data_IF_616993462743
#
_entry.id   IF_616993462743
#
_cell.length_a   1.000
_cell.length_b   1.000
_cell.length_c   1.000
_cell.angle_alpha   90.00
_cell.angle_beta   90.00
_cell.angle_gamma   90.00
#
_symmetry.space_group_name_H-M   'P 1'
#
loop_
_entity.id
_entity.type
_entity.pdbx_description
1 polymer ?
#
# COMPACT_ATOMS: atom_id res chain seq x y z
N UNK A 1 2.17 0.11 -14.06
CA UNK A 1 2.31 -0.32 -12.70
C UNK A 1 2.21 -2.48 -12.96
N UNK A 2 0.86 -2.58 -13.16
CA UNK A 2 0.87 -4.36 -13.08
C UNK A 2 2.00 -4.97 -13.52
N UNK A 3 3.08 -4.63 -15.02
CA UNK A 3 4.09 -5.45 -15.13
C UNK A 3 5.39 -5.38 -13.59
N UNK A 4 5.25 -4.29 -13.35
CA UNK A 4 6.56 -4.43 -12.40
C UNK A 4 6.22 -5.09 -11.32
N UNK A 5 4.95 -5.20 -10.54
CA UNK A 5 4.73 -5.70 -9.31
C UNK A 5 4.74 -7.25 -9.58
N UNK A 6 4.00 -7.61 -11.49
CA UNK A 6 4.95 -9.52 -10.90
C UNK A 6 5.90 -9.81 -10.77
N UNK A 7 7.02 -8.83 -11.09
CA UNK A 7 8.41 -9.10 -11.22
C UNK A 7 9.11 -9.17 -9.50
N UNK A 8 7.79 -9.32 -8.34
CA UNK A 8 8.07 -9.39 -6.82
C UNK A 8 7.55 -10.80 -6.68
N UNK A 9 6.92 -11.29 -7.58
CA UNK A 9 6.84 -12.92 -7.39
C UNK A 9 7.69 -13.86 -7.13
N UNK A 10 7.50 -14.48 -6.08
CA UNK A 10 9.14 -15.65 -6.14
C UNK A 10 10.22 -15.36 -5.24
N UNK A 11 10.79 -16.20 -4.88
CA UNK A 11 11.71 -15.86 -3.47
C UNK A 11 12.94 -14.87 -4.09
N UNK A 12 12.85 -13.32 -3.40
CA UNK A 12 13.91 -12.67 -3.41
C UNK A 12 14.69 -12.24 -2.19
N UNK A 13 15.69 -11.56 -2.22
CA UNK A 13 16.00 -10.08 -1.40
C UNK A 13 15.57 -9.06 -1.68
N UNK A 14 15.14 -8.62 -0.51
CA UNK A 14 13.98 -7.84 0.00
C UNK A 14 14.49 -6.62 0.62
N UNK A 15 16.07 -6.54 0.71
CA UNK A 15 16.54 -5.04 1.71
C UNK A 15 16.31 -4.28 0.95
N UNK A 16 16.08 -3.95 -0.49
CA UNK A 16 16.18 -2.52 -0.72
C UNK A 16 14.67 -1.77 -1.04
N UNK A 17 13.65 -3.10 -0.33
CA UNK A 17 12.13 -2.68 -0.67
C UNK A 17 11.88 -2.82 1.32
N UNK A 18 12.48 -2.53 1.79
CA UNK A 18 12.31 -2.25 3.21
C UNK A 18 13.32 -1.57 4.48
N UNK A 19 12.64 -0.62 5.59
CA UNK A 19 13.32 -0.43 6.25
C UNK A 19 14.39 -1.40 7.21
N UNK A 20 15.32 -0.86 6.74
CA UNK A 20 16.62 -1.50 7.37
C UNK A 20 16.40 -2.09 8.74
N UNK A 21 16.28 -2.94 9.15
CA UNK A 21 16.84 -3.62 10.83
C UNK A 21 18.07 -4.56 11.03
N UNK A 22 19.39 -4.20 10.80
CA UNK A 22 20.12 -5.07 10.89
C UNK A 22 20.24 -5.84 12.21
N UNK A 23 20.05 -5.12 13.38
CA UNK A 23 20.13 -5.28 14.48
C UNK A 23 19.01 -6.94 14.85
N UNK A 24 18.37 -7.06 13.85
CA UNK A 24 17.02 -7.96 14.14
C UNK A 24 16.88 -8.77 12.91
N UNK A 25 17.31 -8.41 12.13
CA UNK A 25 17.41 -9.07 10.62
C UNK A 25 18.50 -9.48 10.13
N UNK A 26 19.05 -10.53 9.77
CA UNK A 26 19.93 -11.05 9.44
C UNK A 26 19.69 -12.50 7.66
N UNK A 27 18.20 -11.90 7.37
CA UNK A 27 17.60 -12.43 6.23
C UNK A 27 16.70 -12.02 5.85
N UNK A 28 17.01 -11.52 4.51
CA UNK A 28 16.08 -10.34 3.89
C UNK A 28 15.71 -11.27 2.68
N UNK A 29 15.40 -12.47 2.60
CA UNK A 29 14.96 -13.35 1.47
C UNK A 29 13.48 -13.44 2.13
N UNK A 30 12.64 -13.15 1.17
CA UNK A 30 10.83 -13.31 1.13
C UNK A 30 10.42 -13.91 0.18
N UNK A 31 8.85 -15.16 0.07
CA UNK A 31 8.23 -14.97 -1.21
C UNK A 31 7.20 -14.96 -1.48
N UNK A 32 6.62 -13.79 -2.56
CA UNK A 32 5.59 -13.60 -2.78
C UNK A 32 5.00 -14.34 -3.44
N UNK A 33 3.78 -14.63 -3.69
CA UNK A 33 2.71 -15.70 -4.47
C UNK A 33 2.02 -15.18 -4.95
N UNK A 34 1.55 -13.72 -4.63
CA UNK A 34 1.04 -13.03 -5.78
C UNK A 34 0.96 -11.70 -5.91
N UNK A 35 0.35 -10.97 -6.43
CA UNK A 35 0.47 -9.31 -6.50
C UNK A 35 -0.12 -8.97 -7.43
N UNK A 36 -1.55 -8.51 -7.28
CA UNK A 36 -2.41 -8.05 -8.08
C UNK A 36 -2.61 -6.60 -8.14
N UNK A 37 -3.13 -5.69 -9.26
CA UNK A 37 -3.79 -4.51 -8.71
C UNK A 37 -4.75 -4.09 -9.85
N UNK A 38 -5.80 -4.28 -9.15
CA UNK A 38 -7.39 -3.71 -9.67
C UNK A 38 -7.77 -2.63 -9.20
N UNK A 39 -8.98 -2.32 -10.36
CA UNK A 39 -9.92 -0.81 -10.00
C UNK A 39 -10.80 -1.72 -8.36
N UNK A 40 -10.83 -0.59 -8.14
CA UNK A 40 -12.12 -0.48 -6.87
C UNK A 40 -13.35 -0.25 -7.76
N UNK A 41 -15.04 -1.04 -7.26
CA UNK A 41 -15.89 -0.39 -7.94
C UNK A 41 -16.62 1.16 -7.28
N UNK A 42 -15.83 1.67 -6.61
CA UNK A 42 -15.80 2.82 -5.64
C UNK A 42 -14.91 3.90 -6.67
N UNK A 43 -15.99 4.93 -7.03
CA UNK A 43 -15.38 5.81 -7.64
C UNK A 43 -16.13 7.36 -6.72
N UNK A 44 -15.05 8.26 -6.77
CA UNK A 44 -15.25 9.78 -5.44
C UNK A 44 -15.73 10.92 -6.68
N UNK A 45 -15.81 11.82 -7.28
CA UNK A 45 -15.33 12.66 -7.90
C UNK A 45 -14.39 12.87 -8.40
N UNK A 46 -14.34 12.45 -9.84
CA UNK A 46 -13.50 12.10 -10.92
C UNK A 46 -12.14 10.86 -10.40
N UNK A 47 -11.71 10.37 -9.37
CA UNK A 47 -10.61 9.37 -8.69
C UNK A 47 -11.86 8.33 -8.89
N UNK A 48 -10.72 7.04 -9.55
CA UNK A 48 -10.68 5.78 -9.49
C UNK A 48 -9.89 5.36 -8.31
N UNK A 49 -10.64 4.29 -7.07
CA UNK A 49 -9.66 3.94 -6.49
C UNK A 49 -8.80 2.53 -7.04
N UNK A 50 -8.19 2.24 -6.61
CA UNK A 50 -7.34 1.20 -6.97
C UNK A 50 -6.71 0.46 -5.61
N UNK A 51 -6.51 -1.07 -5.60
CA UNK A 51 -6.19 -2.04 -4.59
C UNK A 51 -5.18 -2.81 -5.54
N UNK A 52 -3.42 -2.50 -4.99
CA UNK A 52 -2.66 -3.59 -4.81
C UNK A 52 -2.88 -4.63 -3.74
N UNK A 53 -3.23 -5.91 -4.33
CA UNK A 53 -3.19 -7.21 -3.72
C UNK A 53 -2.30 -7.50 -3.48
N UNK A 54 -1.30 -8.30 -2.44
CA UNK A 54 -0.15 -9.12 -2.41
C UNK A 54 -0.35 -9.89 -1.14
N UNK A 55 0.27 -10.89 -1.97
CA UNK A 55 -0.02 -12.35 -1.12
C UNK A 55 1.93 -12.73 -0.67
N UNK A 56 2.17 -13.40 0.36
CA UNK A 56 3.25 -13.78 0.66
C UNK A 56 3.68 -14.28 1.88
N UNK A 57 4.61 -15.43 2.24
CA UNK A 57 5.14 -15.95 3.07
C UNK A 57 5.00 -15.43 4.68
N UNK A 58 5.58 -14.05 4.54
CA UNK A 58 6.50 -13.10 5.25
C UNK A 58 6.79 -11.60 4.80
N UNK A 59 6.50 -10.60 5.34
CA UNK A 59 7.07 -9.66 5.04
C UNK A 59 7.98 -9.17 6.12
N UNK A 60 9.02 -8.15 5.49
CA UNK A 60 10.10 -7.20 6.33
C UNK A 60 9.27 -6.30 6.60
N UNK A 61 10.50 -5.27 8.04
CA UNK A 61 9.36 -4.10 8.24
C UNK A 61 9.55 -3.04 7.32
N UNK A 62 8.16 -3.08 7.19
CA UNK A 62 7.66 -1.51 6.30
C UNK A 62 7.99 -2.44 4.60
N UNK A 63 8.09 -3.17 4.36
CA UNK A 63 8.42 -4.26 3.22
C UNK A 63 7.44 -3.50 2.03
N UNK A 64 6.03 -4.10 2.55
CA UNK A 64 4.77 -3.58 1.40
C UNK A 64 5.11 -2.28 0.88
N UNK A 65 4.88 -1.01 2.14
CA UNK A 65 5.14 0.26 1.61
C UNK A 65 6.37 1.20 1.10
N UNK A 66 7.30 0.28 0.78
CA UNK A 66 8.30 0.17 -0.10
C UNK A 66 8.27 -0.42 -1.09
N UNK A 67 7.98 -1.05 -1.38
CA UNK A 67 7.57 -1.83 -2.60
C UNK A 67 6.35 -1.29 -3.28
N UNK A 68 5.02 -0.26 -2.94
CA UNK A 68 3.82 0.30 -3.29
C UNK A 68 4.86 1.96 -3.59
N UNK A 69 5.92 1.93 -2.90
CA UNK A 69 6.40 3.18 -3.27
C UNK A 69 7.32 3.37 -4.55
N UNK A 70 7.85 2.03 -4.86
CA UNK A 70 8.32 2.35 -6.29
C UNK A 70 7.50 1.90 -7.83
N UNK A 71 6.71 1.49 -6.89
CA UNK A 71 5.88 1.22 -8.12
C UNK A 71 4.89 2.33 -8.48
N UNK A 72 4.75 3.08 -7.45
CA UNK A 72 4.14 4.52 -7.86
C UNK A 72 4.57 5.71 -8.60
N UNK A 73 6.25 5.23 -8.43
CA UNK A 73 7.55 6.12 -8.83
C UNK A 73 7.47 5.24 -10.93
N UNK A 74 7.01 3.79 -11.46
CA UNK A 74 6.93 3.28 -12.43
C UNK A 74 5.50 3.59 -12.68
N UNK A 75 4.33 4.22 -12.17
CA UNK A 75 3.13 4.96 -12.27
C UNK A 75 2.65 5.94 -12.66
N UNK A 76 3.91 6.72 -12.32
CA UNK A 76 4.32 8.39 -13.05
C UNK A 76 5.11 8.51 -14.38
N UNK A 77 5.67 7.33 -14.12
CA UNK A 77 6.39 7.27 -15.75
C UNK A 77 8.20 7.67 -15.19
N UNK A 78 8.28 7.71 -13.50
CA UNK A 78 9.38 8.43 -13.71
C UNK A 78 10.76 7.01 -13.42
N UNK A 79 9.84 5.98 -13.57
CA UNK A 79 10.89 5.06 -13.35
C UNK A 79 10.15 4.04 -13.97
N UNK A 80 11.48 2.94 -15.02
CA UNK A 80 11.01 1.61 -15.64
C UNK A 80 10.47 0.43 -14.88
N UNK A 81 9.56 -0.02 -15.08
CA UNK A 81 9.40 -1.37 -14.83
C UNK A 81 10.43 -2.34 -14.32
N UNK A 82 11.56 -2.18 -14.85
CA UNK A 82 12.68 -3.11 -14.99
C UNK A 82 13.79 -2.15 -14.01
N UNK A 83 13.06 -1.48 -12.76
CA UNK A 83 13.80 -0.81 -11.66
C UNK A 83 13.58 -1.75 -10.61
N UNK A 84 12.37 -3.05 -10.65
CA UNK A 84 12.36 -3.73 -9.48
C UNK A 84 13.36 -4.73 -9.67
N UNK A 85 13.76 -5.48 -10.85
CA UNK A 85 14.34 -6.18 -11.00
C UNK A 85 16.33 -5.85 -10.61
N UNK A 86 16.68 -4.44 -10.97
CA UNK A 86 17.61 -4.03 -10.60
C UNK A 86 17.88 -3.92 -8.95
N UNK A 87 16.52 -3.40 -8.19
CA UNK A 87 16.49 -3.65 -6.58
C UNK A 87 16.49 -4.68 -6.31
N UNK A 88 16.06 -5.82 -6.76
CA UNK A 88 16.09 -7.34 -6.40
C UNK A 88 17.63 -7.87 -6.15
N UNK A 89 18.42 -7.37 -7.32
CA UNK A 89 19.70 -7.88 -7.46
C UNK A 89 20.79 -6.85 -6.98
N UNK A 90 20.87 -7.65 -5.22
CA UNK A 90 21.96 -7.07 -4.89
C UNK A 90 23.31 -6.73 -5.52
N UNK A 91 24.12 -7.54 -6.37
CA UNK A 91 25.23 -7.01 -6.63
C UNK A 91 25.39 -6.03 -7.66
N UNK A 92 24.05 -5.75 -8.56
CA UNK A 92 23.58 -4.22 -8.78
C UNK A 92 23.60 -3.58 -8.41
N UNK A 93 22.48 -3.35 -7.31
CA UNK A 93 22.27 -2.34 -5.90
C UNK A 93 22.53 -2.96 -4.59
N UNK A 94 24.07 -2.53 -4.41
CA UNK A 94 24.22 -2.58 -3.26
C UNK A 94 23.70 -2.14 -1.66
N UNK A 95 23.05 -0.96 -2.34
CA UNK A 95 22.55 -0.20 -1.00
C UNK A 95 21.40 0.35 -1.45
N UNK A 96 20.33 0.77 -0.82
CA UNK A 96 18.91 0.87 -1.05
C UNK A 96 18.64 2.59 -1.63
N UNK A 97 17.96 2.50 -2.34
CA UNK A 97 17.97 3.63 -2.94
C UNK A 97 16.78 4.63 -1.89
N UNK A 98 16.96 6.00 -2.04
CA UNK A 98 15.92 6.52 -1.34
C UNK A 98 14.79 6.84 -2.29
N UNK A 99 13.62 6.11 -1.90
CA UNK A 99 11.98 6.16 -2.27
C UNK A 99 11.26 6.71 -1.09
N UNK A 100 10.50 7.56 -1.33
CA UNK A 100 9.45 7.95 0.02
C UNK A 100 8.66 7.06 0.15
N UNK A 101 8.76 6.63 1.18
CA UNK A 101 7.77 5.36 1.64
C UNK A 101 6.05 5.89 1.22
N UNK A 102 5.30 4.75 1.29
CA UNK A 102 3.74 5.25 0.90
C UNK A 102 3.60 5.15 1.75
N UNK A 103 2.39 6.01 1.88
CA UNK A 103 1.46 5.91 3.95
C UNK A 103 1.10 4.91 4.07
N UNK A 104 0.69 5.17 5.20
CA UNK A 104 0.06 3.85 6.42
C UNK A 104 -1.11 3.38 5.97
N UNK A 105 -2.09 4.69 5.94
CA UNK A 105 -3.53 4.53 5.67
C UNK A 105 -4.17 3.73 4.90
N UNK A 106 -3.59 3.63 3.71
CA UNK A 106 -4.21 2.77 3.06
C UNK A 106 -3.64 0.75 3.05
N UNK A 107 -2.79 0.55 4.24
CA UNK A 107 -2.37 -0.73 4.61
C UNK A 107 -3.21 -1.52 5.45
N UNK A 108 -3.78 -2.39 4.84
CA UNK A 108 -4.97 -3.34 5.49
C UNK A 108 -4.62 -4.95 5.24
N UNK A 109 -4.43 -5.15 6.32
CA UNK A 109 -4.02 -6.95 7.05
C UNK A 109 -5.31 -7.29 6.35
N UNK A 110 -5.86 -7.79 5.27
CA UNK A 110 -6.57 -8.72 4.70
C UNK A 110 -6.73 -9.95 5.47
N UNK A 111 -6.05 -10.85 5.18
CA UNK A 111 -5.98 -12.17 6.52
C UNK A 111 -4.59 -12.75 6.11
N UNK A 112 -5.06 -13.69 7.10
CA UNK A 112 -3.25 -14.76 7.53
C UNK A 112 -4.09 -16.40 7.51
N UNK A 113 -3.16 -17.16 7.14
CA UNK A 113 -3.44 -18.19 6.35
C UNK A 113 -2.87 -19.40 7.13
N UNK A 114 -2.89 -20.28 7.82
CA UNK A 114 -2.21 -21.16 8.87
C UNK A 114 -1.94 -22.58 8.39
N UNK A 115 -1.36 -23.58 7.79
CA UNK A 115 -1.61 -24.59 7.74
C UNK A 115 -2.18 -25.88 8.76
N UNK A 116 -3.85 -26.47 8.83
CA UNK A 116 -4.44 -26.96 9.96
C UNK A 116 -5.13 -26.13 10.94
N UNK A 117 -5.00 -24.55 10.79
CA UNK A 117 -5.50 -23.63 11.85
C UNK A 117 -6.81 -23.18 11.04
N UNK A 118 -7.95 -23.17 11.49
CA UNK A 118 -9.27 -22.81 11.92
C UNK A 118 -9.33 -21.82 12.19
N UNK A 119 -9.18 -19.91 11.86
CA UNK A 119 -9.73 -18.77 12.75
C UNK A 119 -11.11 -19.00 13.10
N UNK A 120 -11.28 -19.03 14.43
CA UNK A 120 -12.63 -18.13 15.13
C UNK A 120 -12.68 -16.50 15.00
N UNK A 121 -13.74 -15.90 14.75
CA UNK A 121 -14.47 -14.87 14.90
C UNK A 121 -15.51 -14.83 15.83
N UNK A 122 -14.82 -14.27 17.15
CA UNK A 122 -16.42 -14.00 17.57
C UNK A 122 -17.42 -12.97 17.13
N UNK A 123 -18.88 -13.39 16.86
CA UNK A 123 -19.60 -11.81 16.75
C UNK A 123 -18.77 -11.01 17.25
N UNK A 124 -18.84 -11.09 19.03
CA UNK A 124 -18.72 -9.25 19.42
C UNK A 124 -17.54 -8.90 18.86
N UNK A 125 -16.05 -9.92 18.24
CA UNK A 125 -15.18 -9.20 17.98
C UNK A 125 -15.50 -8.46 16.58
N UNK A 126 -16.08 -9.14 15.68
CA UNK A 126 -16.51 -8.60 14.20
C UNK A 126 -17.38 -7.58 14.20
N UNK A 127 -18.20 -7.45 15.04
CA UNK A 127 -19.40 -6.34 15.34
C UNK A 127 -18.85 -5.53 15.64
N UNK A 128 -17.14 -5.35 16.98
CA UNK A 128 -16.66 -4.20 17.48
C UNK A 128 -15.76 -3.63 16.44
N UNK A 129 -15.43 -4.46 15.55
CA UNK A 129 -14.49 -4.15 14.08
C UNK A 129 -15.06 -3.52 13.17
N UNK A 130 -16.82 -4.31 12.98
CA UNK A 130 -17.30 -3.10 12.07
C UNK A 130 -17.77 -1.70 12.59
N UNK A 131 -18.40 -1.62 13.33
CA UNK A 131 -18.65 -0.33 14.58
C UNK A 131 -17.02 0.71 14.33
N UNK A 132 -16.01 0.25 14.45
CA UNK A 132 -14.93 0.95 14.77
C UNK A 132 -15.00 1.56 13.59
N UNK A 133 -14.97 0.64 12.20
CA UNK A 133 -14.62 1.27 10.58
C UNK A 133 -15.64 2.19 10.04
N UNK A 134 -16.93 1.93 10.96
CA UNK A 134 -18.47 2.45 10.85
C UNK A 134 -17.72 4.33 11.17
N UNK A 135 -17.23 4.40 12.66
CA UNK A 135 -16.90 5.43 13.30
C UNK A 135 -15.61 5.94 12.53
N UNK A 136 -14.63 5.48 12.20
CA UNK A 136 -13.87 6.09 11.50
C UNK A 136 -13.89 6.54 9.96
N UNK A 137 -14.72 6.19 9.17
CA UNK A 137 -15.71 6.40 7.90
C UNK A 137 -16.30 7.49 7.73
N UNK A 138 -17.21 7.68 9.06
CA UNK A 138 -17.93 8.80 9.59
C UNK A 138 -17.31 10.15 10.06
N UNK A 139 -16.05 9.64 10.48
CA UNK A 139 -15.02 10.90 11.65
C UNK A 139 -14.69 11.51 10.06
N UNK A 140 -13.87 10.65 8.92
CA UNK A 140 -13.67 11.50 7.58
C UNK A 140 -14.79 12.10 7.03
N UNK A 141 -15.21 11.54 6.69
CA UNK A 141 -17.12 12.37 6.08
C UNK A 141 -17.57 13.76 6.61
N UNK A 142 -17.28 13.10 8.35
CA UNK A 142 -17.53 14.75 8.74
C UNK A 142 -16.43 15.69 8.49
N UNK A 143 -14.98 15.55 8.54
CA UNK A 143 -14.06 16.39 8.04
C UNK A 143 -14.65 16.74 6.71
N UNK A 144 -14.50 15.44 6.02
CA UNK A 144 -14.92 16.22 4.50
C UNK A 144 -16.20 17.43 4.28
N UNK A 145 -16.77 17.17 4.77
CA UNK A 145 -17.94 17.78 5.00
C UNK A 145 -17.61 19.71 5.32
N UNK A 146 -17.04 19.51 6.67
CA UNK A 146 -16.01 20.83 7.03
C UNK A 146 -15.21 21.53 5.81
N UNK A 147 -15.14 20.64 5.59
CA UNK A 147 -13.99 21.63 4.27
C UNK A 147 -15.00 21.79 3.39
N UNK A 148 -15.58 21.17 2.72
CA UNK A 148 -16.44 21.55 1.43
C UNK A 148 -17.39 22.57 2.01
N UNK A 149 -17.99 22.66 3.05
CA UNK A 149 -18.26 23.85 3.61
C UNK A 149 -17.92 25.33 3.64
N UNK A 150 -16.44 25.11 4.45
CA UNK A 150 -14.82 26.43 3.93
C UNK A 150 -15.02 26.28 2.66
N UNK A 151 -15.36 25.53 1.73
CA UNK A 151 -14.80 26.27 0.24
C UNK A 151 -15.81 26.81 0.13
N UNK A 152 -17.57 26.61 0.44
CA UNK A 152 -18.80 27.78 -0.16
C UNK A 152 -17.87 28.60 0.34
N UNK A 153 -17.58 29.31 1.39
CA UNK A 153 -17.29 30.55 2.36
C UNK A 153 -15.88 31.31 1.31
N UNK A 154 -15.49 30.88 0.51
CA UNK A 154 -14.53 31.25 -0.33
C UNK A 154 -14.82 31.84 -1.59
N UNK A 155 -14.87 33.48 -1.86
CA UNK A 155 -15.66 33.81 -2.75
C UNK A 155 -14.34 33.76 -3.93
N UNK A 156 -14.68 33.56 -5.19
CA UNK A 156 -13.76 33.19 -6.20
C UNK A 156 -13.35 34.85 -6.99
N UNK A 157 -11.86 35.53 -6.78
CA UNK A 157 -11.85 36.59 -6.82
C UNK A 157 -11.61 36.55 -8.28
N UNK A 158 -12.82 37.42 -9.50
CA UNK A 158 -12.76 37.60 -10.58
C UNK A 158 -13.67 37.50 -12.01
N UNK A 159 -14.86 37.22 -11.22
CA UNK A 159 -15.86 36.89 -12.20
C UNK A 159 -16.73 39.09 -11.81
N UNK A 160 -16.00 39.72 -12.48
CA UNK A 160 -16.10 41.02 -13.26
C UNK A 160 -16.52 40.97 -14.46
N UNK A 161 -17.79 41.30 -14.72
CA UNK A 161 -18.28 41.77 -16.48
C UNK A 161 -18.00 42.82 -16.56
#
# INVERSE_FOLDING_TARGET
MQKAAFKFIGEHDFRNFCKMDAANVSNYKRYITDFNISACDQRSNHDELWSMNIRGSAFLWHQVRCMAAVLFFVGQGLESPCVVDSLLDITKTPRKPQYTMAPELPLILRSCLFDGVSFMCSSDASQALIEHLKDEHHQYMLQAAIFDEALTCLSIPGTYI
#
